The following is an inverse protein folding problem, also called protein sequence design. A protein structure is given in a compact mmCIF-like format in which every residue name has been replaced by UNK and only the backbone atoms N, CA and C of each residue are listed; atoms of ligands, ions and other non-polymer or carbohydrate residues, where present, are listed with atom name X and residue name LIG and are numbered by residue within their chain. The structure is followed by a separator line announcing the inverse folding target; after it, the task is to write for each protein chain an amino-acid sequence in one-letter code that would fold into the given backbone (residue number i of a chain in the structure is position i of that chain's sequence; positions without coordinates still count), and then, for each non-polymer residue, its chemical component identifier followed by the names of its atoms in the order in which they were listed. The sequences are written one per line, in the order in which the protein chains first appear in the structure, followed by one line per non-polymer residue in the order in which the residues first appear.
data_IF_316226098173
#
_entry.id   IF_316226098173
#
_cell.length_a   1.000
_cell.length_b   1.000
_cell.length_c   1.000
_cell.angle_alpha   90.00
_cell.angle_beta   90.00
_cell.angle_gamma   90.00
#
_symmetry.space_group_name_H-M   'P 1'
#
loop_
_entity.id
_entity.type
_entity.pdbx_description
1 polymer ?
#
# COMPACT_ATOMS: atom_id res chain seq x y z
N UNK A 1 19.18 -1.12 -7.23
CA UNK A 1 18.52 -2.04 -6.07
C UNK A 1 18.42 -2.52 -4.61
N UNK A 2 17.31 -0.96 -4.40
CA UNK A 2 17.30 -0.35 -2.73
C UNK A 2 15.89 -1.53 -2.49
N UNK A 3 16.17 -2.27 -1.32
CA UNK A 3 15.07 -2.76 -1.04
C UNK A 3 15.11 -2.35 0.63
N UNK A 4 13.46 -1.77 0.45
CA UNK A 4 13.22 -1.77 2.06
C UNK A 4 12.24 -2.67 2.81
N UNK A 5 12.40 -3.74 3.51
CA UNK A 5 11.93 -4.60 4.31
C UNK A 5 11.68 -3.74 5.96
N UNK A 6 10.35 -4.59 6.31
CA UNK A 6 9.93 -4.14 7.50
C UNK A 6 8.50 -5.37 8.05
N UNK A 7 8.41 -5.17 9.26
CA UNK A 7 6.98 -5.99 10.11
C UNK A 7 6.21 -4.89 10.47
N UNK A 8 4.87 -4.96 9.45
CA UNK A 8 3.88 -4.14 9.85
C UNK A 8 3.42 -4.72 11.03
N UNK A 9 3.54 -4.30 12.23
CA UNK A 9 2.37 -4.59 13.89
C UNK A 9 1.40 -4.15 13.48
N UNK A 10 0.78 -3.54 13.26
CA UNK A 10 -0.82 -2.94 12.45
C UNK A 10 -0.73 -2.67 10.69
N UNK A 11 -1.72 -2.95 10.85
CA UNK A 11 -2.67 -2.86 9.64
C UNK A 11 -3.75 -2.73 9.56
N UNK A 12 -4.41 -1.23 8.95
CA UNK A 12 -5.94 -0.97 8.74
C UNK A 12 -6.31 -0.90 7.80
N UNK A 13 -7.68 -0.51 7.23
CA UNK A 13 -8.43 0.35 6.43
C UNK A 13 -9.82 0.98 6.64
N UNK A 14 -9.56 1.78 5.87
CA UNK A 14 -11.03 2.94 6.19
C UNK A 14 -11.73 3.85 4.94
N UNK A 15 -12.38 4.11 5.46
CA UNK A 15 -12.79 4.81 4.49
C UNK A 15 -13.22 6.48 4.55
N UNK A 16 -12.52 7.48 4.03
CA UNK A 16 -12.50 9.18 4.04
C UNK A 16 -12.65 9.95 3.48
N UNK A 17 -13.59 11.08 3.43
CA UNK A 17 -13.55 11.90 2.48
C UNK A 17 -14.07 11.01 0.89
N UNK A 18 -14.74 9.98 0.96
CA UNK A 18 -15.10 9.23 -0.04
C UNK A 18 -13.58 8.18 -1.26
N UNK A 19 -12.67 8.69 -0.63
CA UNK A 19 -11.34 8.08 -0.49
C UNK A 19 -10.99 6.33 0.34
N UNK A 20 -10.57 5.44 -0.45
CA UNK A 20 -10.95 4.16 0.06
C UNK A 20 -9.11 4.49 0.99
N UNK A 21 -8.22 3.83 2.05
CA UNK A 21 -7.14 3.58 2.45
C UNK A 21 -6.85 2.67 3.21
N UNK A 22 -5.39 2.17 2.99
CA UNK A 22 -5.14 1.12 3.38
C UNK A 22 -3.55 1.49 3.56
N UNK A 23 -3.47 1.48 5.00
CA UNK A 23 -1.70 1.30 5.77
C UNK A 23 -1.16 -0.40 6.44
N UNK A 24 -0.28 0.22 5.97
CA UNK A 24 1.00 -1.05 6.67
C UNK A 24 1.79 -0.51 7.55
N UNK A 25 2.38 -0.32 9.12
CA UNK A 25 3.41 0.80 9.52
C UNK A 25 3.82 -0.09 11.16
N UNK A 26 5.48 -0.09 10.92
CA UNK A 26 5.94 -0.77 12.06
C UNK A 26 5.43 -0.38 13.51
N UNK A 27 4.81 0.53 13.59
CA UNK A 27 4.43 0.90 15.17
C UNK A 27 3.57 2.19 15.06
N UNK A 28 2.60 2.76 16.15
CA UNK A 28 2.14 3.72 16.00
C UNK A 28 3.24 5.34 16.30
N UNK A 29 4.47 4.97 16.21
CA UNK A 29 5.57 5.83 16.28
C UNK A 29 5.29 7.19 15.36
N UNK A 30 5.88 7.87 15.39
CA UNK A 30 5.16 9.38 14.03
C UNK A 30 6.83 8.84 13.07
N UNK A 31 7.78 8.30 13.01
CA UNK A 31 8.96 8.20 12.47
C UNK A 31 9.45 6.43 11.81
N UNK A 32 8.14 5.63 12.51
CA UNK A 32 7.56 4.40 12.24
C UNK A 32 7.94 4.37 10.91
N UNK A 33 8.77 3.24 10.05
CA UNK A 33 8.31 2.72 8.43
C UNK A 33 7.13 2.14 8.36
N UNK A 34 6.66 2.79 7.09
CA UNK A 34 5.26 2.52 6.86
C UNK A 34 5.00 2.90 5.37
N UNK A 35 3.84 1.99 4.76
CA UNK A 35 3.34 1.77 3.45
C UNK A 35 1.91 2.17 3.65
N UNK A 36 1.38 3.43 2.35
CA UNK A 36 -0.03 3.26 2.66
C UNK A 36 -0.40 3.21 0.78
N UNK A 37 -1.23 2.47 0.71
CA UNK A 37 -2.07 3.09 -0.58
C UNK A 37 -3.68 4.05 -0.42
N UNK A 38 -4.25 4.54 -1.39
CA UNK A 38 -5.51 5.06 -1.68
C UNK A 38 -5.96 5.26 -2.74
N UNK A 39 -7.18 5.69 -3.13
CA UNK A 39 -7.63 6.18 -3.88
C UNK A 39 -9.23 6.55 -3.62
N UNK A 40 -9.43 7.81 -4.40
CA UNK A 40 -10.82 8.17 -4.30
C UNK A 40 -11.71 7.64 -5.11
N UNK A 41 -12.68 6.94 -4.69
CA UNK A 41 -13.95 5.88 -4.64
C UNK A 41 -15.24 6.65 -5.80
N UNK A 42 -15.11 7.90 -5.33
CA UNK A 42 -16.26 8.90 -6.03
C UNK A 42 -15.52 8.40 -7.75
N UNK A 43 -14.05 9.17 -7.76
CA UNK A 43 -13.73 9.06 -9.28
C UNK A 43 -13.34 7.63 -9.56
N UNK A 44 -14.24 7.25 -10.61
CA UNK A 44 -13.71 5.96 -11.08
C UNK A 44 -12.14 6.34 -12.82
N UNK A 45 -12.13 7.08 -12.80
CA UNK A 45 -10.82 7.64 -13.87
C UNK A 45 -9.58 7.90 -12.89
N UNK A 46 -9.64 8.11 -11.65
CA UNK A 46 -8.68 8.47 -10.55
C UNK A 46 -7.60 6.95 -10.43
N UNK A 47 -6.59 7.37 -10.71
CA UNK A 47 -5.88 6.93 -9.77
C UNK A 47 -5.16 6.43 -8.98
N UNK A 48 -5.01 5.44 -7.97
CA UNK A 48 -4.52 5.02 -6.86
C UNK A 48 -2.99 5.92 -6.76
N UNK A 49 -3.12 6.38 -5.18
CA UNK A 49 -1.54 6.70 -4.84
C UNK A 49 -0.81 6.09 -3.54
N UNK A 50 0.45 6.23 -3.86
CA UNK A 50 1.26 5.55 -2.51
C UNK A 50 2.11 5.77 -2.03
N UNK A 51 2.29 5.88 -1.00
CA UNK A 51 3.16 6.48 0.27
C UNK A 51 4.15 5.58 0.70
N UNK A 52 5.11 5.86 0.86
CA UNK A 52 6.04 5.78 2.26
C UNK A 52 6.36 6.56 3.32
N UNK A 53 6.63 6.33 4.66
CA UNK A 53 6.09 7.25 5.96
C UNK A 53 5.81 8.78 5.40
N UNK A 54 5.60 9.65 4.52
CA UNK A 54 5.02 10.91 4.88
C UNK A 54 4.83 11.06 2.82
N UNK A 55 4.04 12.42 2.80
CA UNK A 55 3.67 12.75 1.32
C UNK A 55 5.14 13.18 0.68
N UNK A 56 5.83 13.73 1.13
CA UNK A 56 7.21 13.75 0.07
C UNK A 56 7.84 12.45 -0.30
N UNK A 57 7.26 11.43 0.16
CA UNK A 57 7.65 9.90 -0.54
C UNK A 57 6.45 9.33 -0.84
N UNK A 58 5.59 9.77 -1.82
CA UNK A 58 4.16 9.69 -2.40
C UNK A 58 3.83 10.04 -3.68
N UNK A 59 3.44 9.21 -4.41
CA UNK A 59 3.27 9.44 -5.70
C UNK A 59 1.80 8.22 -6.52
N UNK A 60 0.98 8.66 -7.39
CA UNK A 60 0.47 8.19 -8.32
C UNK A 60 0.86 7.17 -9.27
N UNK A 61 -0.09 6.37 -9.09
CA UNK A 61 0.27 4.73 -10.19
C UNK A 61 1.88 4.52 -10.08
N UNK A 62 2.49 4.17 -9.10
CA UNK A 62 4.07 4.30 -8.37
C UNK A 62 4.09 2.19 -8.42
N UNK A 63 3.08 1.45 -9.03
CA UNK A 63 3.68 0.38 -8.71
C UNK A 63 3.71 -0.54 -9.79
N UNK A 64 4.17 -0.99 -10.25
CA UNK A 64 4.42 -1.97 -11.40
C UNK A 64 4.27 -3.33 -11.28
N UNK A 65 4.17 -3.76 -10.42
CA UNK A 65 3.78 -5.69 -9.66
C UNK A 65 3.60 -5.33 -7.94
N UNK A 66 2.65 -6.52 -7.65
CA UNK A 66 2.31 -6.78 -6.71
C UNK A 66 1.24 -7.98 -6.13
N UNK A 67 1.98 -8.29 -5.27
CA UNK A 67 1.68 -9.45 -4.42
C UNK A 67 1.23 -9.69 -3.22
N UNK A 68 0.52 -9.78 -2.80
CA UNK A 68 -0.64 -9.99 -1.34
C UNK A 68 -0.96 -11.55 -0.93
N UNK A 69 -0.43 -12.11 0.00
CA UNK A 69 -0.66 -13.34 0.52
C UNK A 69 -1.36 -12.85 2.08
N UNK A 70 -1.42 -14.33 2.86
CA UNK A 70 -1.57 -14.15 4.06
C UNK A 70 -1.26 -13.12 5.07
N UNK A 71 0.25 -13.29 4.78
CA UNK A 71 1.20 -12.83 5.92
C UNK A 71 2.40 -12.22 5.58
N UNK A 72 2.24 -11.13 4.16
CA UNK A 72 3.02 -10.94 3.23
C UNK A 72 2.27 -9.71 2.30
N UNK A 73 2.85 -8.64 1.92
CA UNK A 73 3.16 -7.74 1.25
C UNK A 73 4.33 -7.79 -0.27
N UNK A 74 4.47 -7.43 -1.06
CA UNK A 74 5.77 -7.49 -2.01
C UNK A 74 4.85 -6.31 -2.77
N UNK A 75 5.88 -5.44 -3.29
CA UNK A 75 6.11 -3.93 -3.82
C UNK A 75 6.90 -4.06 -4.98
N UNK A 76 6.79 -4.44 -6.06
CA UNK A 76 7.94 -3.78 -7.14
C UNK A 76 6.94 -2.62 -7.73
N UNK A 77 8.45 -1.27 -7.38
CA UNK A 77 7.86 0.05 -8.02
C UNK A 77 8.35 0.07 -9.73
N UNK A 78 7.87 1.15 -10.42
CA UNK A 78 8.07 1.80 -11.16
C UNK A 78 9.09 2.41 -11.14
N UNK A 79 9.92 3.04 -12.29
CA UNK A 79 10.80 4.14 -12.01
C UNK A 79 10.83 5.15 -11.12
N UNK A 80 9.51 5.48 -11.37
CA UNK A 80 8.57 6.85 -10.71
C UNK A 80 8.60 6.75 -9.37
N UNK A 81 7.95 5.43 -9.32
CA UNK A 81 7.81 5.08 -8.03
C UNK A 81 9.00 4.87 -7.43
N UNK A 82 10.01 4.32 -7.64
CA UNK A 82 11.12 4.22 -7.64
C UNK A 82 12.34 5.80 -6.42
N UNK A 83 11.87 6.50 -7.82
CA UNK A 83 12.84 7.44 -7.46
C UNK A 83 11.77 8.92 -6.16
N UNK A 84 10.66 8.39 -6.07
CA UNK A 84 9.65 8.51 -5.49
C UNK A 84 9.81 8.69 -4.07
N UNK A 85 9.74 7.16 -3.76
CA UNK A 85 9.82 6.23 -2.45
C UNK A 85 11.22 5.92 -2.12
N UNK A 86 12.41 6.29 -3.04
CA UNK A 86 13.40 6.16 -2.66
C UNK A 86 13.63 4.72 -2.41
N UNK A 87 13.57 3.35 -2.97
CA UNK A 87 13.65 2.18 -3.19
C UNK A 87 12.45 1.61 -4.53
N UNK A 88 13.77 0.38 -4.84
CA UNK A 88 12.78 -0.64 -5.72
C UNK A 88 11.54 -1.83 -5.61
N UNK A 89 11.85 -2.10 -4.25
CA UNK A 89 11.00 -2.93 -3.91
C UNK A 89 10.96 -2.93 -2.41
N UNK A 90 9.50 -3.24 -1.88
CA UNK A 90 9.14 -2.88 -0.36
C UNK A 90 8.87 -4.45 -0.30
N UNK A 91 9.08 -4.57 0.66
CA UNK A 91 8.80 -6.20 1.51
C UNK A 91 8.49 -5.93 2.64
N UNK A 92 7.07 -6.36 2.62
CA UNK A 92 6.41 -6.26 4.23
C UNK A 92 5.56 -7.46 4.61
N UNK A 93 5.79 -7.74 6.22
CA UNK A 93 5.32 -8.95 6.38
C UNK A 93 4.16 -8.13 7.60
N UNK A 94 2.90 -8.98 7.64
CA UNK A 94 1.99 -8.44 8.74
C UNK A 94 1.88 -9.82 8.86
N UNK A 95 0.72 -10.06 10.48
CA UNK A 95 -0.14 -11.00 11.23
C UNK A 95 -1.36 -10.25 11.28
N UNK A 96 -2.65 -10.80 10.59
CA UNK A 96 -3.70 -10.56 10.86
C UNK A 96 -4.73 -11.52 10.85
N UNK A 97 -5.82 -11.61 11.34
CA UNK A 97 -7.11 -12.42 11.65
C UNK A 97 -7.57 -12.77 10.17
N UNK A 98 -8.29 -13.88 10.18
CA UNK A 98 -8.95 -14.27 8.49
C UNK A 98 -9.96 -13.05 8.23
N UNK A 99 -10.47 -12.88 9.25
CA UNK A 99 -11.34 -11.42 8.61
C UNK A 99 -10.63 -10.27 8.23
N UNK A 100 -10.02 -10.17 9.00
CA UNK A 100 -9.49 -9.05 8.64
C UNK A 100 -8.39 -9.10 7.40
N UNK A 101 -7.90 -10.26 7.05
CA UNK A 101 -6.81 -10.06 6.04
C UNK A 101 -8.30 -10.28 4.73
N UNK A 102 -9.60 -10.82 4.79
CA UNK A 102 -10.53 -10.61 4.12
C UNK A 102 -10.45 -9.17 3.73
N UNK A 103 -11.27 -8.36 4.83
CA UNK A 103 -11.17 -7.02 4.72
C UNK A 103 -10.49 -6.06 3.80
N UNK A 104 -8.77 -6.62 4.49
CA UNK A 104 -7.66 -6.16 3.69
C UNK A 104 -7.76 -6.13 2.31
N UNK A 105 -7.67 -7.62 1.86
CA UNK A 105 -7.88 -7.69 0.73
C UNK A 105 -8.91 -6.90 -0.53
N UNK A 106 -10.20 -7.28 -0.03
CA UNK A 106 -11.48 -6.55 -0.48
C UNK A 106 -11.02 -4.91 -0.37
N UNK A 107 -10.90 -4.25 0.27
CA UNK A 107 -10.30 -3.24 0.39
C UNK A 107 -9.04 -3.13 -0.91
N UNK A 108 -8.14 -3.40 -0.64
CA UNK A 108 -6.94 -3.61 -1.85
C UNK A 108 -7.26 -4.02 -2.85
N UNK A 109 -9.01 -4.21 -3.36
CA UNK A 109 -9.44 -5.09 -4.52
C UNK A 109 -9.77 -3.79 -5.42
N UNK A 110 -10.73 -3.00 -4.28
CA UNK A 110 -10.83 -1.51 -4.08
C UNK A 110 -9.89 -0.45 -4.75
N UNK A 111 -9.28 -0.17 -3.79
CA UNK A 111 -7.28 0.87 -4.26
C UNK A 111 -7.33 0.48 -5.43
N UNK A 112 -7.05 -0.58 -6.20
CA UNK A 112 -6.42 -0.87 -7.06
C UNK A 112 -7.45 -0.98 -8.54
N UNK A 113 -8.39 -0.82 -7.74
CA UNK A 113 -9.73 -1.45 -8.89
C UNK A 113 -9.26 -0.82 -10.81
N UNK A 114 -9.11 -1.64 -11.77
CA UNK A 114 -8.66 -1.92 -12.95
C UNK A 114 -7.36 -1.45 -13.47
N UNK A 115 -6.14 -1.68 -12.24
CA UNK A 115 -5.21 -1.44 -12.84
C UNK A 115 -4.56 -3.05 -13.02
N UNK A 116 -5.07 -4.08 -12.68
CA UNK A 116 -4.36 -5.19 -13.08
C UNK A 116 -3.80 -6.02 -12.05
N UNK A 117 -3.43 -4.78 -11.25
CA UNK A 117 -2.01 -5.30 -10.09
C UNK A 117 -2.40 -6.11 -8.94
N UNK A 118 -3.53 -6.30 -8.73
CA UNK A 118 -4.38 -7.46 -8.11
C UNK A 118 -5.50 -8.48 -8.15
N UNK A 119 -5.33 -9.42 -8.05
CA UNK A 119 -6.50 -10.73 -8.36
C UNK A 119 -7.47 -10.90 -7.00
#
# INVERSE_FOLDING_TARGET
MEVIQFEARWVDTWLEDGAQHVIWAASDEPDAERFSLQRDISDPDGSYYCERNDQDQGCYGGIAQLHLNRTQLLVWLTPKGSDRLGCELILLHFSTSEARYAELRATMQRVLAGTGLIE
#
